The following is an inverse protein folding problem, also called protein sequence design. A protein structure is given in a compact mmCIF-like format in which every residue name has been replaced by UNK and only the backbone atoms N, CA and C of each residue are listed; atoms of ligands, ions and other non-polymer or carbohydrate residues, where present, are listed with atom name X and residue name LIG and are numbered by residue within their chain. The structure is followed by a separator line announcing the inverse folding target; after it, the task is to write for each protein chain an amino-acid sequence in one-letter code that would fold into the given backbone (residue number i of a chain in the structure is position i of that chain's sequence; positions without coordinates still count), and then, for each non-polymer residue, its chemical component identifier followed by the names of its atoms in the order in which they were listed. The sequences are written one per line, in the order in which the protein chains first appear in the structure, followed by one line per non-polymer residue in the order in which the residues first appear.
data_IF_938963347262
#
_entry.id   IF_938963347262
#
_cell.length_a   1.000
_cell.length_b   1.000
_cell.length_c   1.000
_cell.angle_alpha   90.00
_cell.angle_beta   90.00
_cell.angle_gamma   90.00
#
_symmetry.space_group_name_H-M   'P 1'
#
loop_
_entity.id
_entity.type
_entity.pdbx_description
1 polymer ?
#
# COMPACT_ATOMS: atom_id res chain seq x y z
N UNK A 1 -1.47 -1.95 -13.29
CA UNK A 1 -0.14 -2.22 -12.89
C UNK A 1 0.85 -2.20 -13.52
N UNK A 2 1.56 -1.34 -13.29
CA UNK A 2 3.15 -2.04 -13.91
C UNK A 2 4.60 -2.50 -13.11
N UNK A 3 5.58 -3.53 -13.86
CA UNK A 3 6.22 -4.53 -13.06
C UNK A 3 7.35 -3.99 -11.70
N UNK A 4 7.06 -2.58 -11.78
CA UNK A 4 8.06 -2.18 -10.59
C UNK A 4 7.28 -1.98 -9.79
N UNK A 5 5.31 -1.60 -9.31
CA UNK A 5 4.92 -1.84 -8.16
C UNK A 5 4.38 -2.74 -8.40
N UNK A 6 4.21 -3.81 -8.85
CA UNK A 6 3.91 -5.06 -8.65
C UNK A 6 4.50 -5.91 -7.72
N UNK A 7 5.68 -5.47 -7.44
CA UNK A 7 6.31 -6.25 -5.99
C UNK A 7 5.88 -6.07 -4.56
N UNK A 8 5.56 -4.48 -5.25
CA UNK A 8 4.96 -3.45 -3.53
C UNK A 8 3.12 -4.33 -3.58
N UNK A 9 2.84 -4.16 -4.26
CA UNK A 9 1.47 -4.60 -4.09
C UNK A 9 0.85 -6.03 -3.61
N UNK A 10 1.46 -7.09 -4.01
CA UNK A 10 1.48 -8.12 -3.89
C UNK A 10 1.70 -8.65 -2.49
N UNK A 11 2.92 -7.66 -1.83
CA UNK A 11 3.26 -7.52 -0.59
C UNK A 11 2.55 -7.09 0.25
N UNK A 12 1.69 -5.82 0.36
CA UNK A 12 0.76 -5.03 0.80
C UNK A 12 -0.68 -6.03 1.08
N UNK A 13 -1.06 -6.88 -0.36
CA UNK A 13 -2.14 -7.88 -0.59
C UNK A 13 -1.70 -9.01 0.76
N UNK A 14 -0.87 -9.39 0.68
CA UNK A 14 -0.21 -10.53 1.91
C UNK A 14 -0.01 -9.95 3.22
N UNK A 15 0.26 -8.77 3.66
CA UNK A 15 0.57 -8.25 5.01
C UNK A 15 -1.10 -7.70 5.35
N UNK A 16 -1.87 -6.95 4.45
CA UNK A 16 -3.39 -7.14 4.68
C UNK A 16 -4.50 -8.09 4.84
N UNK A 17 -4.22 -9.41 4.78
CA UNK A 17 -4.50 -10.51 4.50
C UNK A 17 -3.97 -11.28 5.81
N UNK A 18 -2.65 -10.81 6.17
CA UNK A 18 -1.79 -11.93 7.15
C UNK A 18 -1.18 -10.91 8.16
N UNK A 19 -1.35 -9.93 8.79
CA UNK A 19 -0.72 -9.24 9.58
C UNK A 19 0.13 -10.07 10.58
N UNK A 20 -0.02 -10.94 11.00
CA UNK A 20 0.76 -11.64 11.48
C UNK A 20 1.80 -12.33 11.38
N UNK A 21 1.96 -12.54 9.81
CA UNK A 21 3.40 -13.50 9.86
C UNK A 21 4.29 -12.09 9.45
N UNK A 22 3.99 -10.34 9.68
CA UNK A 22 4.78 -9.85 9.04
C UNK A 22 5.61 -9.48 10.60
N UNK A 23 6.91 -9.26 10.79
CA UNK A 23 7.55 -8.48 12.05
C UNK A 23 6.99 -7.17 12.24
N UNK A 24 7.05 -6.54 13.88
CA UNK A 24 6.76 -5.43 14.24
C UNK A 24 7.39 -4.59 13.37
N UNK A 25 8.53 -4.63 13.57
CA UNK A 25 9.65 -3.59 12.46
C UNK A 25 9.50 -3.59 10.89
N UNK A 26 8.80 -4.33 10.80
CA UNK A 26 8.47 -4.51 9.22
C UNK A 26 7.30 -3.77 9.08
N UNK A 27 6.31 -3.89 9.79
CA UNK A 27 5.16 -3.09 10.05
C UNK A 27 5.61 -2.09 10.26
N UNK A 28 6.31 -1.15 11.41
CA UNK A 28 6.69 -0.01 11.51
C UNK A 28 7.52 0.92 9.80
N UNK A 29 8.29 0.04 9.38
CA UNK A 29 8.53 0.35 8.01
C UNK A 29 7.52 0.68 6.90
N UNK A 30 6.88 -0.14 7.06
CA UNK A 30 5.64 0.11 6.09
C UNK A 30 4.74 1.05 6.20
N UNK A 31 4.65 1.74 7.34
CA UNK A 31 3.69 2.75 8.22
C UNK A 31 4.60 4.06 7.68
N UNK A 32 6.33 3.52 8.00
CA UNK A 32 6.77 5.03 7.36
C UNK A 32 7.13 5.03 5.90
N UNK A 33 6.95 4.09 5.12
CA UNK A 33 7.05 4.33 3.91
C UNK A 33 5.37 4.96 3.44
N UNK A 34 4.06 4.94 3.89
CA UNK A 34 3.18 4.98 3.68
C UNK A 34 3.42 6.70 3.76
N UNK A 35 3.67 7.14 4.81
CA UNK A 35 3.61 8.11 5.35
C UNK A 35 4.54 9.26 4.20
N UNK A 36 5.53 8.74 3.33
CA UNK A 36 6.21 9.33 1.83
C UNK A 36 4.69 9.65 0.99
N UNK A 37 3.64 9.53 1.15
CA UNK A 37 2.34 10.49 0.59
C UNK A 37 1.95 11.00 1.17
N UNK A 38 1.13 11.96 0.56
CA UNK A 38 -0.25 12.62 1.46
C UNK A 38 -1.09 12.46 2.12
N UNK A 39 -1.34 13.06 3.13
CA UNK A 39 -1.89 11.70 4.01
C UNK A 39 -3.59 11.32 3.57
N UNK A 40 -4.21 11.65 2.43
CA UNK A 40 -5.22 11.10 1.75
C UNK A 40 -4.81 10.16 1.09
N UNK A 41 -3.77 10.20 0.48
CA UNK A 41 -3.29 8.90 -0.34
C UNK A 41 -2.62 7.50 0.19
N UNK A 42 -2.41 8.29 1.13
CA UNK A 42 -1.59 6.96 2.50
C UNK A 42 -3.27 6.93 3.18
N UNK A 43 -4.28 6.71 3.59
CA UNK A 43 -5.01 6.81 4.16
C UNK A 43 -6.11 5.86 2.98
N UNK A 44 -5.83 6.41 1.91
CA UNK A 44 -7.02 5.64 0.33
C UNK A 44 -5.70 4.31 0.42
N UNK A 45 -4.99 4.28 0.46
CA UNK A 45 -4.30 2.87 0.31
C UNK A 45 -4.39 1.82 1.48
N UNK A 46 -4.09 2.52 2.64
CA UNK A 46 -4.49 2.06 4.05
C UNK A 46 -5.59 1.25 3.71
N UNK A 47 -7.08 1.86 3.62
CA UNK A 47 -8.13 1.15 3.38
C UNK A 47 -8.35 0.21 2.33
N UNK A 48 -7.53 0.35 1.24
CA UNK A 48 -7.44 -0.45 -0.36
C UNK A 48 -7.05 -1.96 0.28
N UNK A 49 -5.57 -1.90 0.91
CA UNK A 49 -5.19 -3.22 1.48
C UNK A 49 -6.00 -3.59 2.69
N UNK A 50 -6.18 -2.82 3.78
CA UNK A 50 -7.04 -3.23 5.19
C UNK A 50 -5.60 -3.18 5.86
N UNK A 51 -4.81 -2.03 5.65
CA UNK A 51 -3.49 -2.49 6.59
C UNK A 51 -3.82 -1.60 7.59
N UNK A 52 -3.09 -1.97 9.00
CA UNK A 52 -3.11 -1.24 10.85
C UNK A 52 -4.71 -1.58 11.89
N UNK A 53 -4.86 -2.59 10.90
CA UNK A 53 -6.10 -2.93 11.23
C UNK A 53 -7.09 -2.33 10.72
N UNK A 54 -7.46 -1.56 9.75
CA UNK A 54 -8.56 -0.94 9.06
C UNK A 54 -8.73 -1.77 7.72
N UNK A 55 -10.48 -1.48 8.54
CA UNK A 55 -11.07 -2.38 7.62
C UNK A 55 -11.16 -2.47 5.95
N UNK A 56 -10.82 -3.43 5.09
CA UNK A 56 -10.46 -3.33 3.87
C UNK A 56 -11.60 -2.28 2.76
N UNK A 57 -11.54 -1.81 2.01
CA UNK A 57 -12.15 -0.82 1.12
C UNK A 57 -12.36 -1.49 -0.56
N UNK A 58 -13.23 -1.59 -0.64
CA UNK A 58 -13.36 -1.85 -2.26
C UNK A 58 -13.34 -0.31 -3.20
N UNK A 59 -12.75 -0.77 -4.56
CA UNK A 59 -12.53 0.46 -5.30
C UNK A 59 -13.71 1.05 -5.27
N UNK A 60 -15.29 0.72 -5.57
CA UNK A 60 -16.30 1.23 -5.73
C UNK A 60 -16.58 2.10 -4.24
N UNK A 61 -16.26 2.02 -3.34
CA UNK A 61 -16.56 2.47 -1.63
C UNK A 61 -15.60 3.76 -1.87
N UNK A 62 -14.12 3.40 -2.20
CA UNK A 62 -12.93 4.44 -2.18
C UNK A 62 -13.51 5.76 -3.28
N UNK A 63 -13.90 5.18 -4.08
CA UNK A 63 -14.27 6.05 -5.70
C UNK A 63 -15.72 6.90 -4.64
N UNK A 64 -16.68 6.32 -4.40
CA UNK A 64 -17.28 6.98 -3.77
C UNK A 64 -17.39 7.94 -2.46
N UNK A 65 -16.48 7.49 -2.11
CA UNK A 65 -15.86 8.84 -1.10
C UNK A 65 -15.55 9.75 -1.62
N UNK A 66 -14.75 10.01 -2.79
CA UNK A 66 -14.21 11.36 -3.49
C UNK A 66 -15.17 11.74 -4.91
N UNK A 67 -16.21 11.03 -5.20
CA UNK A 67 -17.09 11.36 -6.26
C UNK A 67 -15.81 10.75 -7.88
N UNK A 68 -15.26 10.03 -7.58
CA UNK A 68 -14.18 9.34 -8.77
C UNK A 68 -15.34 8.49 -9.29
N UNK A 69 -14.41 7.55 -10.39
CA UNK A 69 -15.05 6.59 -10.91
C UNK A 69 -14.29 5.14 -10.35
N UNK A 70 -14.89 3.80 -10.30
CA UNK A 70 -13.94 2.66 -10.21
C UNK A 70 -12.43 2.92 -10.66
N UNK A 71 -12.23 3.34 -12.13
CA UNK A 71 -10.86 3.40 -13.18
C UNK A 71 -9.90 4.45 -12.39
N UNK A 72 -10.59 5.68 -12.35
CA UNK A 72 -9.99 6.58 -11.74
C UNK A 72 -9.20 6.54 -10.59
N UNK A 73 -9.94 5.77 -9.45
CA UNK A 73 -9.40 5.68 -8.07
C UNK A 73 -8.75 4.33 -8.27
N UNK A 74 -8.87 3.24 -8.65
CA UNK A 74 -7.48 2.54 -9.22
C UNK A 74 -6.33 3.00 -10.42
N UNK A 75 -6.80 3.85 -11.17
CA UNK A 75 -5.50 4.59 -11.70
C UNK A 75 -4.54 5.52 -10.47
N UNK A 76 -5.24 5.95 -9.68
CA UNK A 76 -4.48 6.77 -8.48
C UNK A 76 -3.78 6.20 -7.76
N UNK A 77 -4.43 4.74 -7.37
CA UNK A 77 -4.13 3.41 -6.61
C UNK A 77 -2.55 3.12 -7.19
N UNK A 78 -2.67 3.25 -8.53
CA UNK A 78 -1.69 2.46 -9.02
C UNK A 78 -0.53 3.38 -9.43
N UNK A 79 -0.48 4.81 -9.29
CA UNK A 79 0.01 6.21 -9.66
C UNK A 79 0.60 5.81 -8.10
N UNK A 80 0.04 6.07 -6.89
CA UNK A 80 0.56 6.36 -5.77
C UNK A 80 1.48 4.89 -4.86
N UNK A 81 1.19 3.94 -5.46
CA UNK A 81 1.76 2.67 -5.37
C UNK A 81 3.32 2.66 -6.25
N UNK A 82 3.50 3.38 -7.34
CA UNK A 82 4.36 3.26 -8.38
C UNK A 82 5.51 4.49 -7.74
N UNK A 83 4.99 5.40 -7.09
CA UNK A 83 5.72 6.30 -6.34
C UNK A 83 6.42 6.23 -5.13
N UNK A 84 5.58 4.73 -4.43
CA UNK A 84 6.37 4.86 -3.26
C UNK A 84 7.41 3.30 -3.65
N UNK A 85 6.94 2.37 -5.05
CA UNK A 85 7.66 1.62 -5.50
C UNK A 85 9.04 1.64 -5.38
N UNK A 86 9.39 3.17 -6.15
CA UNK A 86 10.81 3.75 -6.84
C UNK A 86 11.39 4.20 -5.49
N UNK A 87 11.19 4.48 -4.26
CA UNK A 87 11.83 5.00 -3.30
C UNK A 87 13.21 3.99 -2.50
N UNK A 88 13.99 4.79 -2.40
CA UNK A 88 14.98 4.14 -1.22
C UNK A 88 14.28 3.16 0.10
N UNK A 89 13.08 3.83 0.49
CA UNK A 89 12.34 2.82 1.62
C UNK A 89 12.00 1.35 1.05
N UNK A 90 11.70 1.62 0.28
CA UNK A 90 11.01 0.11 -0.41
C UNK A 90 12.22 -0.83 -0.54
N UNK A 91 13.27 -0.20 -1.38
CA UNK A 91 13.93 -0.95 -1.74
C UNK A 91 15.40 -1.68 -0.14
N UNK A 92 15.42 -0.78 0.70
CA UNK A 92 15.53 -1.12 1.98
C UNK A 92 14.43 -2.21 2.48
N UNK A 93 13.60 -1.75 2.60
CA UNK A 93 12.23 -2.76 3.31
C UNK A 93 12.20 -4.20 2.47
N UNK A 94 12.56 -4.41 1.07
CA UNK A 94 12.74 -5.80 0.15
C UNK A 94 14.31 -6.52 0.96
N UNK A 95 15.18 -5.48 1.35
CA UNK A 95 16.22 -6.53 1.92
C UNK A 95 16.07 -6.98 3.28
N UNK A 96 15.17 -6.07 4.14
CA UNK A 96 14.95 -6.69 5.31
C UNK A 96 13.63 -8.02 5.07
N UNK A 97 12.92 -8.07 4.01
CA UNK A 97 12.28 -9.12 3.78
C UNK A 97 12.67 -10.21 3.13
N UNK A 98 13.59 -10.30 2.33
CA UNK A 98 14.97 -11.29 1.94
C UNK A 98 15.62 -11.35 3.08
N UNK A 99 15.80 -10.97 3.72
CA UNK A 99 17.17 -11.66 4.97
C UNK A 99 16.23 -13.18 5.91
N UNK A 100 15.41 -13.14 5.75
CA UNK A 100 14.53 -14.62 6.70
C UNK A 100 15.60 -15.99 5.78
#
# INVERSE_FOLDING_TARGET
MDNISTELHAFLISFGQNPKLVSHQVGHYVEHLFHLLPTFNEQRLISFYGLFGKTRLTLRQLAQAQNETDAQTAENIALDLRKLAVTPEWQMLKSLINKK
#
